data_IF_164725391605
#
_entry.id   IF_164725391605
#
_cell.length_a   1.000
_cell.length_b   1.000
_cell.length_c   1.000
_cell.angle_alpha   90.00
_cell.angle_beta   90.00
_cell.angle_gamma   90.00
#
_symmetry.space_group_name_H-M   'P 1'
#
loop_
_entity.id
_entity.type
_entity.pdbx_description
1 polymer ?
#
# COMPACT_ATOMS: atom_id res chain seq x y z
N UNK A 1 49.76 31.35 47.29
CA UNK A 1 48.93 31.68 46.09
C UNK A 1 47.41 31.44 46.14
N UNK A 2 47.28 32.35 46.29
CA UNK A 2 45.55 32.68 46.40
C UNK A 2 45.06 32.70 45.06
N UNK A 3 44.24 31.20 45.16
CA UNK A 3 43.32 30.41 44.20
C UNK A 3 42.04 31.43 44.10
N UNK A 4 42.03 31.93 43.16
CA UNK A 4 40.95 33.44 42.79
C UNK A 4 39.51 32.32 42.75
N UNK A 5 38.55 32.62 44.07
CA UNK A 5 37.68 32.10 44.16
C UNK A 5 36.34 32.61 43.66
N UNK A 6 36.52 33.40 42.97
CA UNK A 6 35.81 33.99 41.87
C UNK A 6 35.36 33.47 40.50
N UNK A 7 35.87 32.64 39.99
CA UNK A 7 35.84 32.04 38.51
C UNK A 7 34.78 30.88 38.68
N UNK A 8 34.30 30.23 39.91
CA UNK A 8 33.53 28.99 40.06
C UNK A 8 31.99 29.28 40.07
N UNK A 9 31.62 30.54 40.19
CA UNK A 9 30.14 30.73 39.55
C UNK A 9 29.80 31.06 38.13
N UNK A 10 31.05 31.51 37.37
CA UNK A 10 30.91 31.95 36.11
C UNK A 10 30.19 30.47 35.91
N UNK A 11 31.72 29.74 35.56
CA UNK A 11 31.74 28.30 35.40
C UNK A 11 30.48 27.05 35.44
N UNK A 12 29.49 27.72 36.54
CA UNK A 12 28.91 26.37 36.80
C UNK A 12 27.89 27.64 35.97
N UNK A 13 27.29 28.49 36.50
CA UNK A 13 26.18 29.54 35.30
C UNK A 13 26.64 28.94 33.87
N UNK A 14 27.85 29.14 33.13
CA UNK A 14 27.79 28.65 31.84
C UNK A 14 27.71 27.55 31.73
N UNK A 15 28.19 26.23 32.21
CA UNK A 15 27.77 24.76 32.35
C UNK A 15 25.78 24.26 32.39
N UNK A 16 25.53 25.22 33.37
CA UNK A 16 24.00 24.93 33.54
C UNK A 16 23.30 25.74 32.06
N UNK A 17 23.96 26.58 31.75
CA UNK A 17 23.33 27.65 30.28
C UNK A 17 23.11 26.49 29.42
N UNK A 18 24.78 25.93 29.05
CA UNK A 18 24.58 25.05 28.43
C UNK A 18 23.95 23.66 28.20
N UNK A 19 23.53 22.98 29.66
CA UNK A 19 22.75 22.16 29.37
C UNK A 19 21.97 22.17 29.55
N UNK A 20 21.02 23.49 29.66
CA UNK A 20 19.52 23.87 29.81
C UNK A 20 19.39 23.86 28.21
N UNK A 21 20.74 25.14 27.81
CA UNK A 21 20.25 25.56 26.17
C UNK A 21 20.50 23.80 25.20
N UNK A 22 21.08 22.92 25.32
CA UNK A 22 21.00 20.94 24.99
C UNK A 22 20.13 20.02 25.15
N UNK A 23 19.38 20.33 26.47
CA UNK A 23 18.31 19.46 27.24
C UNK A 23 17.16 20.28 26.40
N UNK A 24 16.77 22.09 25.67
CA UNK A 24 15.81 22.76 25.39
C UNK A 24 16.07 22.33 23.56
N UNK A 25 17.21 22.24 23.25
CA UNK A 25 17.43 22.23 21.54
C UNK A 25 16.52 20.19 21.61
N UNK A 26 17.42 19.28 23.02
CA UNK A 26 17.06 18.22 22.41
C UNK A 26 15.54 17.92 22.41
N UNK A 27 14.80 18.49 23.45
CA UNK A 27 13.49 18.47 23.49
C UNK A 27 12.53 19.27 22.27
N UNK A 28 13.10 20.61 21.93
CA UNK A 28 12.35 21.20 20.87
C UNK A 28 12.74 20.33 19.24
N UNK A 29 13.87 19.92 19.50
CA UNK A 29 13.77 18.68 18.25
C UNK A 29 13.35 17.34 18.36
N UNK A 30 13.32 16.89 19.60
CA UNK A 30 12.40 15.43 19.69
C UNK A 30 11.19 15.85 18.89
N UNK A 31 10.19 17.41 19.98
CA UNK A 31 8.91 17.76 19.62
C UNK A 31 8.82 17.62 18.29
N UNK A 32 9.43 18.62 17.67
CA UNK A 32 9.29 18.71 16.29
C UNK A 32 9.11 17.59 15.61
N UNK A 33 9.75 16.73 15.30
CA UNK A 33 10.55 15.51 14.95
C UNK A 33 8.61 14.50 15.27
N UNK A 34 8.63 14.24 16.79
CA UNK A 34 7.04 13.90 16.99
C UNK A 34 5.85 14.37 16.18
N UNK A 35 5.96 15.69 15.93
CA UNK A 35 4.96 16.58 15.47
C UNK A 35 4.67 16.05 14.07
N UNK A 36 5.71 16.05 13.30
CA UNK A 36 5.91 15.50 11.73
C UNK A 36 5.81 14.45 11.79
N UNK A 37 5.77 13.20 12.28
CA UNK A 37 5.68 11.96 12.76
C UNK A 37 4.01 12.08 12.36
N UNK A 38 3.41 12.51 13.41
CA UNK A 38 1.76 12.58 14.03
C UNK A 38 1.14 13.23 12.72
N UNK A 39 1.66 13.97 12.15
CA UNK A 39 1.10 14.58 10.76
C UNK A 39 1.29 13.95 9.75
N UNK A 40 2.20 12.88 9.29
CA UNK A 40 2.60 11.74 8.52
C UNK A 40 1.53 11.03 8.89
N UNK A 41 1.19 10.65 9.93
CA UNK A 41 0.29 9.36 10.48
C UNK A 41 -1.09 9.38 9.83
N UNK A 42 -1.83 10.84 10.44
CA UNK A 42 -2.91 11.26 10.25
C UNK A 42 -3.24 11.47 8.59
N UNK A 43 -2.10 12.12 7.96
CA UNK A 43 -2.36 12.24 6.79
C UNK A 43 -2.44 10.72 5.73
N UNK A 44 -1.38 9.94 5.81
CA UNK A 44 -1.90 8.72 5.23
C UNK A 44 -2.68 8.00 5.75
N UNK A 45 -3.30 7.88 6.64
CA UNK A 45 -5.09 7.51 7.63
C UNK A 45 -5.86 8.17 6.61
N UNK A 46 -6.15 9.14 6.43
CA UNK A 46 -6.75 9.79 5.70
C UNK A 46 -7.12 9.65 4.15
N UNK A 47 -5.58 9.60 3.82
CA UNK A 47 -5.31 8.98 1.94
C UNK A 47 -5.52 7.85 2.39
N UNK A 48 -5.33 6.54 2.87
CA UNK A 48 -6.18 5.16 3.05
C UNK A 48 -7.76 5.57 3.16
N UNK A 49 -8.03 6.10 4.10
CA UNK A 49 -9.80 6.40 3.89
C UNK A 49 -10.21 6.61 2.13
N UNK A 50 -9.87 7.33 1.73
CA UNK A 50 -10.28 7.63 0.66
C UNK A 50 -10.22 6.89 -0.33
N UNK A 51 -8.89 6.12 -0.37
CA UNK A 51 -8.06 4.88 -1.42
C UNK A 51 -9.55 3.51 -1.38
N UNK A 52 -8.93 3.53 -0.15
CA UNK A 52 -10.38 2.25 0.12
C UNK A 52 -11.76 2.30 -0.15
N UNK A 53 -12.18 3.93 0.20
CA UNK A 53 -13.57 4.08 -0.03
C UNK A 53 -13.76 4.13 -2.12
N UNK A 54 -12.56 4.71 -2.75
CA UNK A 54 -12.91 4.18 -4.59
C UNK A 54 -12.65 2.76 -4.48
N UNK A 55 -11.52 2.04 -4.01
CA UNK A 55 -11.70 0.47 -3.93
C UNK A 55 -12.92 -0.24 -3.68
N UNK A 56 -13.96 0.10 -2.71
CA UNK A 56 -15.07 -0.68 -2.51
C UNK A 56 -16.20 -0.01 -3.38
N UNK A 57 -16.22 1.26 -4.30
CA UNK A 57 -17.07 1.81 -4.82
C UNK A 57 -16.86 0.79 -6.17
N UNK A 58 -15.51 1.23 -6.37
CA UNK A 58 -15.19 0.40 -8.19
C UNK A 58 -14.69 -0.62 -8.18
N UNK A 59 -14.42 -1.29 -7.18
CA UNK A 59 -14.00 -3.13 -6.46
C UNK A 59 -11.79 -2.65 -7.36
N UNK A 60 -11.74 -1.24 -7.80
CA UNK A 60 -10.23 -1.51 -7.76
C UNK A 60 -9.75 -0.16 -8.17
N UNK A 61 -8.36 -0.05 -8.57
CA UNK A 61 -7.43 1.37 -8.04
C UNK A 61 -7.20 2.00 -7.28
N UNK A 62 -8.16 1.72 -6.00
CA UNK A 62 -7.41 2.38 -4.40
C UNK A 62 -5.85 1.99 -4.25
N UNK A 63 -5.84 0.84 -4.34
CA UNK A 63 -4.08 -0.02 -3.85
C UNK A 63 -3.43 0.97 -4.81
N UNK A 64 -3.95 0.93 -6.02
CA UNK A 64 -2.65 1.48 -7.07
C UNK A 64 -2.54 2.85 -6.77
N UNK A 65 -3.52 3.73 -6.10
CA UNK A 65 -3.34 5.38 -5.78
C UNK A 65 -2.48 4.99 -5.03
N UNK A 66 -2.89 4.10 -3.88
CA UNK A 66 -1.96 4.41 -2.32
C UNK A 66 -0.40 4.21 -2.98
N UNK A 67 0.15 3.07 -3.41
CA UNK A 67 0.86 2.53 -3.65
C UNK A 67 1.79 3.83 -4.33
N UNK A 68 1.03 4.27 -5.09
CA UNK A 68 2.02 5.52 -5.44
C UNK A 68 1.99 7.17 -4.73
N UNK A 69 1.90 6.91 -3.96
CA UNK A 69 1.53 8.31 -2.82
C UNK A 69 2.60 8.06 -2.24
N UNK A 70 2.84 6.64 -1.45
CA UNK A 70 3.31 5.73 -0.50
C UNK A 70 5.21 6.55 -0.74
N UNK A 71 5.91 6.57 -1.84
CA UNK A 71 7.25 7.03 -2.26
C UNK A 71 7.24 8.47 -1.54
N UNK A 72 6.08 9.16 -1.34
CA UNK A 72 6.73 10.51 -1.01
C UNK A 72 7.02 10.49 0.70
N UNK A 73 6.80 9.71 1.70
CA UNK A 73 6.34 9.72 2.72
C UNK A 73 7.49 8.29 3.37
N UNK A 74 7.81 7.15 2.92
CA UNK A 74 8.36 6.09 3.49
C UNK A 74 9.47 5.61 2.05
N UNK A 75 10.66 4.81 2.82
CA UNK A 75 11.37 4.81 2.03
C UNK A 75 11.45 3.10 1.53
N UNK A 76 11.95 3.06 -0.03
CA UNK A 76 11.81 2.29 -0.55
C UNK A 76 11.68 0.91 -0.26
N UNK A 77 12.20 0.18 0.68
CA UNK A 77 12.04 -0.85 1.65
C UNK A 77 10.83 -1.39 2.25
N UNK A 78 10.16 -0.26 2.43
CA UNK A 78 8.81 -0.06 3.63
C UNK A 78 7.83 -0.40 2.46
N UNK A 79 7.81 0.56 1.70
CA UNK A 79 6.99 1.15 0.08
C UNK A 79 5.80 -0.72 0.27
N UNK A 80 6.11 -1.56 -0.52
CA UNK A 80 5.23 -2.40 -0.74
C UNK A 80 4.89 -3.57 0.53
N UNK A 81 6.27 -3.66 1.82
CA UNK A 81 5.10 -4.22 3.22
C UNK A 81 3.90 -3.32 3.82
N UNK A 82 4.76 -2.40 3.59
CA UNK A 82 3.25 -0.78 4.51
C UNK A 82 2.34 -0.90 3.62
N UNK A 83 2.33 -1.31 2.56
CA UNK A 83 0.93 -1.49 1.75
C UNK A 83 0.29 -2.48 1.46
N UNK A 84 1.07 -3.46 1.87
CA UNK A 84 0.46 -5.08 1.60
C UNK A 84 -0.39 -5.39 2.82
N UNK A 85 0.20 -4.71 3.97
CA UNK A 85 -0.40 -4.66 5.33
C UNK A 85 -1.91 -3.97 5.13
N UNK A 86 -1.71 -2.44 4.85
CA UNK A 86 -2.65 -1.99 5.12
C UNK A 86 -4.02 -2.55 3.60
N UNK A 87 -3.20 -2.77 2.52
CA UNK A 87 -3.73 -3.40 1.54
C UNK A 87 -4.72 -4.69 2.12
N UNK A 88 -4.42 -5.63 2.78
CA UNK A 88 -4.34 -6.87 3.52
C UNK A 88 -6.11 -6.09 4.32
N UNK A 89 -6.04 -5.04 4.83
CA UNK A 89 -7.05 -4.56 5.98
C UNK A 89 -8.50 -4.63 4.92
N UNK A 90 -7.62 -3.30 3.87
CA UNK A 90 -8.76 -2.62 3.22
C UNK A 90 -9.28 -3.73 2.42
N UNK A 91 -8.61 -5.13 1.91
CA UNK A 91 -9.56 -6.38 1.00
C UNK A 91 -10.58 -6.82 2.20
N UNK A 92 -9.71 -7.32 3.23
CA UNK A 92 -10.74 -8.38 4.47
C UNK A 92 -12.01 -7.32 4.64
N UNK A 93 -11.72 -6.23 5.08
CA UNK A 93 -12.50 -5.50 4.89
C UNK A 93 -13.78 -4.98 4.58
N UNK A 94 -13.52 -5.19 3.06
CA UNK A 94 -14.65 -5.48 1.84
C UNK A 94 -15.37 -6.61 1.65
N UNK A 95 -14.28 -7.96 1.55
CA UNK A 95 -14.89 -9.38 2.11
C UNK A 95 -15.78 -9.43 3.03
N UNK A 96 -15.45 -8.64 4.08
CA UNK A 96 -16.54 -9.21 5.21
C UNK A 96 -17.65 -8.61 5.19
N UNK A 97 -17.55 -7.38 5.03
CA UNK A 97 -18.55 -6.42 4.68
C UNK A 97 -19.40 -6.77 4.00
N UNK A 98 -19.23 -7.51 2.40
CA UNK A 98 -19.75 -8.34 1.49
C UNK A 98 -20.08 -9.76 1.40
N UNK A 99 -19.87 -10.77 3.10
CA UNK A 99 -19.33 -11.95 2.86
C UNK A 99 -20.16 -12.83 1.56
N UNK A 100 -21.64 -12.41 1.93
CA UNK A 100 -22.33 -13.00 1.41
C UNK A 100 -22.43 -13.41 -0.08
N UNK A 101 -22.09 -12.10 -0.85
CA UNK A 101 -21.50 -12.26 -2.39
C UNK A 101 -20.22 -12.92 -2.24
N UNK A 102 -19.24 -13.19 -1.91
CA UNK A 102 -18.14 -13.92 -2.24
C UNK A 102 -17.99 -15.41 -2.55
N UNK A 103 -17.37 -15.78 -3.59
CA UNK A 103 -17.86 -17.05 -4.54
C UNK A 103 -16.70 -17.91 -3.60
N UNK A 104 -16.91 -18.39 -2.76
CA UNK A 104 -15.45 -19.15 -1.84
C UNK A 104 -14.96 -20.25 -2.72
N UNK A 105 -15.88 -20.79 -4.06
CA UNK A 105 -15.30 -21.74 -4.61
C UNK A 105 -14.07 -21.76 -5.39
N UNK A 106 -14.10 -20.57 -5.80
CA UNK A 106 -12.70 -20.01 -6.51
C UNK A 106 -11.52 -20.03 -5.54
N UNK A 107 -11.54 -20.09 -4.12
CA UNK A 107 -10.50 -19.71 -2.97
C UNK A 107 -9.59 -21.00 -3.45
N UNK A 108 -9.99 -22.28 -3.32
CA UNK A 108 -8.68 -22.74 -3.38
C UNK A 108 -7.71 -22.94 -4.76
N UNK A 109 -8.15 -23.04 -6.04
CA UNK A 109 -7.71 -22.82 -7.30
C UNK A 109 -6.77 -21.58 -6.94
N UNK A 110 -7.28 -20.10 -6.18
CA UNK A 110 -6.07 -19.25 -6.22
C UNK A 110 -5.10 -19.36 -5.28
N UNK A 111 -5.52 -20.07 -4.18
CA UNK A 111 -4.38 -20.61 -3.15
C UNK A 111 -3.49 -21.20 -4.00
N UNK A 112 -3.34 -21.86 -4.40
CA UNK A 112 -2.83 -22.85 -5.16
C UNK A 112 -1.95 -22.35 -6.40
N UNK A 113 -2.18 -21.05 -7.19
CA UNK A 113 -1.82 -20.13 -8.02
C UNK A 113 -0.66 -19.61 -7.41
N UNK A 114 -1.23 -18.83 -5.97
CA UNK A 114 -0.70 -18.00 -5.27
C UNK A 114 0.30 -18.42 -4.53
N UNK A 115 0.51 -19.51 -3.73
CA UNK A 115 1.19 -20.00 -3.24
C UNK A 115 2.50 -20.00 -3.99
N UNK A 116 2.95 -21.01 -5.42
CA UNK A 116 3.64 -21.17 -6.16
C UNK A 116 4.08 -19.59 -6.78
N UNK A 117 2.99 -18.76 -7.80
CA UNK A 117 3.77 -17.97 -7.72
C UNK A 117 4.46 -16.49 -6.57
N UNK A 118 4.26 -16.58 -5.58
CA UNK A 118 4.78 -16.15 -4.75
C UNK A 118 6.08 -16.89 -4.32
N UNK A 119 5.84 -17.91 -4.71
CA UNK A 119 7.68 -18.70 -3.83
C UNK A 119 8.53 -18.15 -5.02
N UNK A 120 8.30 -18.51 -6.63
CA UNK A 120 8.90 -18.13 -7.50
C UNK A 120 9.43 -16.43 -7.52
N UNK A 121 8.24 -15.30 -7.28
CA UNK A 121 9.25 -14.43 -7.53
C UNK A 121 9.12 -13.96 -6.04
N UNK A 122 9.19 -14.48 -5.24
CA UNK A 122 10.29 -14.08 -3.83
C UNK A 122 11.55 -14.70 -4.23
N UNK A 123 11.76 -15.37 -4.66
CA UNK A 123 12.91 -15.80 -5.11
C UNK A 123 13.82 -15.10 -6.01
N UNK A 124 12.94 -14.14 -6.85
CA UNK A 124 13.41 -13.42 -7.66
C UNK A 124 13.28 -11.61 -7.52
N UNK A 125 12.77 -11.52 -6.47
CA UNK A 125 12.53 -10.37 -5.90
C UNK A 125 14.41 -10.38 -5.00
N UNK A 126 15.24 -11.00 -4.66
CA UNK A 126 16.27 -10.88 -4.11
C UNK A 126 17.56 -10.53 -5.24
N UNK A 127 17.11 -10.41 -6.16
CA UNK A 127 17.81 -10.18 -7.38
C UNK A 127 17.65 -8.95 -8.24
N UNK A 128 16.18 -8.16 -7.50
CA UNK A 128 15.74 -6.70 -8.07
C UNK A 128 16.80 -5.95 -7.56
N UNK A 129 17.14 -4.79 -7.78
CA UNK A 129 17.57 -3.61 -6.99
C UNK A 129 16.24 -2.95 -6.69
N UNK A 130 15.70 -2.53 -5.21
CA UNK A 130 14.82 -1.83 -4.73
C UNK A 130 14.46 -0.41 -5.65
N UNK A 131 15.62 0.23 -5.75
CA UNK A 131 15.61 1.54 -6.62
C UNK A 131 14.83 1.58 -7.86
N UNK A 132 14.65 0.48 -8.12
CA UNK A 132 13.74 0.39 -9.74
C UNK A 132 12.01 -0.45 -9.18
N UNK A 133 11.71 -0.54 -8.02
CA UNK A 133 11.15 -0.68 -7.84
C UNK A 133 9.65 0.16 -8.18
N UNK A 134 9.69 1.45 -7.93
CA UNK A 134 8.80 3.05 -8.06
C UNK A 134 8.35 2.63 -9.82
N UNK A 135 9.53 2.68 -11.01
CA UNK A 135 9.39 2.26 -11.55
C UNK A 135 8.97 1.51 -12.52
N UNK A 136 9.12 0.21 -11.66
CA UNK A 136 7.85 -1.30 -12.19
C UNK A 136 6.53 -1.07 -11.71
N UNK A 137 6.35 -0.48 -10.78
CA UNK A 137 5.04 0.08 -10.25
C UNK A 137 4.57 0.73 -11.31
N UNK A 138 5.26 2.48 -11.50
CA UNK A 138 3.96 3.21 -12.26
C UNK A 138 4.56 2.52 -14.09
N UNK A 139 5.15 1.92 -14.38
CA UNK A 139 5.02 1.34 -16.10
C UNK A 139 3.81 0.04 -15.66
N UNK A 140 3.94 -1.32 -14.81
CA UNK A 140 2.99 -2.02 -14.34
C UNK A 140 1.37 -0.94 -14.49
N UNK A 141 1.11 0.20 -13.72
CA UNK A 141 -0.01 0.71 -13.89
C UNK A 141 -0.42 1.43 -15.27
N UNK A 142 0.34 1.68 -15.67
CA UNK A 142 -0.11 2.34 -17.18
C UNK A 142 -0.11 1.64 -18.29
N UNK A 143 0.66 0.35 -18.25
CA UNK A 143 0.33 -0.56 -18.85
C UNK A 143 -1.58 -1.52 -18.81
N UNK A 144 -1.60 -1.60 -17.66
CA UNK A 144 -3.02 -1.90 -17.24
C UNK A 144 -3.85 -1.00 -17.38
N UNK A 145 -3.90 0.33 -17.48
CA UNK A 145 -4.88 1.21 -17.80
C UNK A 145 -4.96 1.65 -19.28
N UNK A 146 -3.78 1.64 -20.01
CA UNK A 146 -3.89 1.92 -21.23
C UNK A 146 -3.35 0.78 -22.74
N UNK A 147 -2.84 -0.22 -22.27
CA UNK A 147 -2.49 -1.43 -23.12
C UNK A 147 -3.39 -2.75 -23.28
N UNK A 148 -4.40 -2.54 -24.22
CA UNK A 148 -4.97 -3.51 -24.46
C UNK A 148 -4.67 -4.97 -25.00
N UNK A 149 -3.70 -4.70 -25.58
CA UNK A 149 -2.59 -5.55 -25.73
C UNK A 149 -2.13 -6.20 -24.52
N UNK A 150 -2.19 -5.75 -23.48
CA UNK A 150 -1.41 -6.51 -22.57
C UNK A 150 -2.75 -6.99 -21.96
N UNK A 151 -3.69 -6.50 -21.23
CA UNK A 151 -4.73 -6.45 -21.36
C UNK A 151 -5.36 -8.02 -21.63
N UNK A 152 -5.55 -7.85 -23.22
CA UNK A 152 -6.20 -9.01 -23.63
C UNK A 152 -4.99 -10.48 -23.46
N UNK A 153 -3.57 -10.12 -23.65
CA UNK A 153 -2.72 -11.10 -22.82
C UNK A 153 -3.37 -11.49 -22.16
N UNK A 154 -3.47 -11.05 -20.85
CA UNK A 154 -3.70 -11.58 -19.35
C UNK A 154 -4.94 -12.42 -19.44
N UNK A 155 -6.04 -12.03 -20.11
CA UNK A 155 -7.49 -12.45 -21.03
C UNK A 155 -6.83 -14.02 -21.34
N UNK A 156 -6.46 -13.83 -22.07
CA UNK A 156 -6.09 -14.99 -22.98
C UNK A 156 -5.37 -16.03 -22.48
N UNK A 157 -4.76 -16.47 -21.47
CA UNK A 157 -4.72 -17.18 -20.14
C UNK A 157 -5.78 -17.52 -19.53
N UNK A 158 -6.75 -18.55 -20.21
CA UNK A 158 -7.45 -19.18 -19.39
C UNK A 158 -7.89 -19.41 -18.09
N UNK A 159 -6.57 -20.09 -17.59
CA UNK A 159 -6.43 -20.82 -16.72
C UNK A 159 -6.65 -20.07 -15.63
N UNK A 160 -7.36 -19.94 -14.40
CA UNK A 160 -7.21 -19.12 -13.43
C UNK A 160 -6.09 -19.38 -12.28
N UNK A 161 -4.96 -20.98 -12.41
CA UNK A 161 -4.39 -21.11 -11.96
C UNK A 161 -2.93 -19.97 -12.58
N UNK A 162 -2.48 -20.10 -13.65
CA UNK A 162 -1.48 -19.38 -14.29
C UNK A 162 -1.79 -17.34 -13.82
N UNK A 163 -3.02 -17.10 -14.13
CA UNK A 163 -3.51 -15.40 -13.83
C UNK A 163 -3.16 -15.42 -12.04
N UNK A 164 -3.23 -16.55 -11.64
CA UNK A 164 -3.20 -16.18 -9.93
C UNK A 164 -1.60 -16.14 -9.76
N UNK A 165 -1.00 -16.87 -10.21
CA UNK A 165 0.05 -17.51 -9.95
C UNK A 165 1.06 -16.07 -10.75
N UNK A 166 0.86 -15.50 -11.35
CA UNK A 166 1.35 -14.67 -11.43
C UNK A 166 1.13 -12.95 -11.05
N UNK A 167 -0.07 -12.97 -10.65
CA UNK A 167 -1.10 -11.78 -10.23
C UNK A 167 -0.21 -12.14 -8.49
N UNK A 168 -0.32 -12.98 -8.02
CA UNK A 168 -0.02 -12.78 -6.64
C UNK A 168 2.22 -12.67 -6.48
N UNK A 169 2.46 -13.34 -7.78
CA UNK A 169 4.25 -13.35 -7.75
C UNK A 169 4.41 -11.96 -8.18
N UNK A 170 4.18 -11.14 -8.67
CA UNK A 170 4.37 -10.03 -9.45
C UNK A 170 3.89 -9.07 -8.35
N UNK A 171 2.24 -9.03 -7.54
CA UNK A 171 2.30 -8.33 -6.30
C UNK A 171 3.25 -7.68 -5.49
N UNK A 172 4.51 -8.60 -5.41
CA UNK A 172 5.87 -8.46 -4.49
C UNK A 172 6.40 -7.10 -5.02
N UNK A 173 6.14 -7.24 -5.98
CA UNK A 173 7.34 -6.25 -7.30
C UNK A 173 6.93 -4.85 -6.93
N UNK A 174 5.31 -4.88 -7.75
CA UNK A 174 4.25 -3.64 -8.04
C UNK A 174 3.16 -3.69 -6.75
N UNK A 175 3.51 -4.24 -5.96
CA UNK A 175 2.50 -3.75 -4.88
C UNK A 175 0.97 -4.03 -5.15
N UNK A 176 0.37 -3.40 -6.06
CA UNK A 176 -0.99 -3.50 -6.55
C UNK A 176 -1.35 -4.26 -7.81
N UNK A 177 -1.88 -5.65 -7.93
CA UNK A 177 -2.24 -6.53 -9.02
C UNK A 177 -3.90 -6.48 -9.04
N UNK A 178 -4.31 -5.91 -8.72
CA UNK A 178 -5.94 -6.10 -8.54
C UNK A 178 -6.83 -6.40 -9.79
N UNK A 179 -6.21 -5.17 -10.66
CA UNK A 179 -6.85 -5.59 -12.14
C UNK A 179 -6.93 -6.56 -12.73
N UNK A 180 -5.83 -7.74 -12.83
CA UNK A 180 -5.85 -9.18 -13.07
C UNK A 180 -6.73 -9.90 -12.50
N UNK A 181 -7.18 -9.72 -11.02
CA UNK A 181 -8.05 -10.70 -10.54
C UNK A 181 -9.83 -10.41 -10.68
N UNK A 182 -10.01 -8.93 -10.88
CA UNK A 182 -11.11 -8.53 -11.09
C UNK A 182 -11.47 -8.60 -12.59
N UNK A 183 -10.41 -8.59 -13.70
CA UNK A 183 -10.91 -8.94 -14.96
C UNK A 183 -11.04 -10.20 -15.35
N UNK A 184 -10.34 -11.20 -14.37
CA UNK A 184 -10.91 -12.56 -13.91
C UNK A 184 -12.37 -12.85 -14.06
N UNK A 185 -12.66 -12.62 -12.60
CA UNK A 185 -14.01 -12.72 -12.11
C UNK A 185 -15.09 -12.39 -13.17
N UNK A 186 -15.21 -10.91 -13.66
CA UNK A 186 -15.73 -10.48 -14.51
C UNK A 186 -16.33 -11.44 -15.68
N UNK A 187 -15.34 -12.22 -15.89
CA UNK A 187 -15.67 -13.25 -17.10
C UNK A 187 -17.07 -14.03 -16.90
N UNK A 188 -16.92 -14.52 -15.77
CA UNK A 188 -17.89 -15.73 -14.89
C UNK A 188 -19.16 -14.91 -14.11
N UNK A 189 -18.96 -13.75 -13.67
CA UNK A 189 -19.94 -13.09 -12.54
C UNK A 189 -20.62 -11.97 -13.31
N UNK A 190 -21.73 -11.99 -13.48
CA UNK A 190 -22.22 -10.43 -14.14
C UNK A 190 -22.94 -9.94 -13.01
N UNK A 191 -22.54 -9.77 -12.04
CA UNK A 191 -23.51 -9.16 -10.73
C UNK A 191 -21.93 -8.56 -9.90
N UNK A 192 -22.09 -7.47 -9.88
CA UNK A 192 -21.17 -6.28 -9.53
C UNK A 192 -20.68 -6.56 -8.19
N UNK A 193 -21.51 -7.44 -7.34
CA UNK A 193 -21.05 -6.95 -5.87
C UNK A 193 -20.20 -8.58 -5.73
N UNK A 194 -20.92 -9.74 -6.18
CA UNK A 194 -19.76 -10.65 -6.06
C UNK A 194 -18.79 -10.76 -6.77
N UNK A 195 -18.38 -9.79 -7.62
CA UNK A 195 -17.17 -9.94 -8.51
C UNK A 195 -16.11 -8.49 -7.25
N UNK A 196 -17.15 -7.69 -6.78
CA UNK A 196 -16.00 -7.13 -5.93
C UNK A 196 -15.84 -7.50 -4.51
N UNK A 197 -16.80 -8.47 -3.90
CA UNK A 197 -16.64 -8.98 -2.65
C UNK A 197 -15.82 -10.28 -2.96
N UNK A 198 -15.46 -11.23 -4.03
CA UNK A 198 -15.08 -11.96 -3.94
C UNK A 198 -13.15 -11.86 -4.97
N UNK A 199 -13.06 -10.45 -5.42
CA UNK A 199 -11.84 -10.08 -5.36
C UNK A 199 -11.20 -9.52 -4.72
N UNK A 200 -11.85 -8.65 -3.26
CA UNK A 200 -11.46 -8.45 -1.90
C UNK A 200 -11.03 -9.59 -1.10
N UNK A 201 -11.93 -10.39 -1.10
CA UNK A 201 -11.28 -11.64 -0.50
C UNK A 201 -10.11 -12.52 -0.97
N UNK A 202 -9.95 -12.81 -2.78
CA UNK A 202 -8.56 -13.32 -2.91
C UNK A 202 -7.53 -12.10 -2.73
N UNK A 203 -7.72 -11.00 -3.09
CA UNK A 203 -6.70 -10.23 -2.37
C UNK A 203 -6.16 -9.84 -1.21
N UNK A 204 -7.19 -10.16 -0.30
CA UNK A 204 -6.67 -9.81 0.93
C UNK A 204 -5.67 -11.64 1.42
N UNK A 205 -5.91 -12.32 0.76
CA UNK A 205 -5.27 -13.96 0.92
C UNK A 205 -3.87 -13.53 0.40
N UNK A 206 -3.35 -12.97 -1.01
CA UNK A 206 -2.67 -12.47 -1.35
C UNK A 206 -1.99 -11.58 -1.08
N UNK A 207 -2.10 -10.28 -0.27
CA UNK A 207 -1.86 -9.45 0.70
C UNK A 207 -1.14 -10.15 1.85
N UNK A 208 -1.83 -11.17 2.41
CA UNK A 208 -1.47 -11.92 3.76
C UNK A 208 0.33 -12.81 3.60
N UNK A 209 -0.04 -13.47 2.40
CA UNK A 209 0.98 -14.17 2.15
C UNK A 209 2.30 -13.51 1.78
N UNK A 210 1.59 -12.18 0.97
CA UNK A 210 3.10 -10.91 0.89
C UNK A 210 3.44 -10.67 2.30
N UNK A 211 2.90 -10.53 3.29
CA UNK A 211 3.02 -10.30 4.36
C UNK A 211 4.30 -10.94 5.24
N UNK A 212 3.81 -12.44 4.87
CA UNK A 212 4.43 -13.81 5.29
C UNK A 212 5.84 -13.45 4.80
N UNK A 213 6.18 -13.29 3.63
CA UNK A 213 7.20 -13.14 2.73
C UNK A 213 8.49 -11.82 3.22
N UNK A 214 7.68 -10.93 3.32
CA UNK A 214 8.69 -9.88 4.01
C UNK A 214 9.02 -9.60 5.35
N UNK A 215 8.30 -10.47 6.07
CA UNK A 215 8.28 -10.59 7.54
C UNK A 215 10.03 -11.67 7.53
N UNK A 216 9.74 -12.97 6.38
CA UNK A 216 10.69 -13.63 6.01
C UNK A 216 12.45 -13.28 5.97
N UNK A 217 11.89 -11.62 4.81
CA UNK A 217 13.09 -11.02 4.20
C UNK A 217 13.52 -10.20 4.89
N UNK A 218 13.11 -10.59 6.91
CA UNK A 218 13.57 -9.33 7.69
C UNK A 218 12.84 -8.20 8.25
N UNK A 219 11.64 -7.87 7.09
CA UNK A 219 10.82 -6.31 7.55
C UNK A 219 10.84 -6.58 8.78
N UNK A 220 10.84 -5.49 9.21
CA UNK A 220 10.39 -5.19 10.73
C UNK A 220 9.17 -4.45 11.16
N UNK A 221 7.93 -4.85 10.81
CA UNK A 221 6.60 -3.65 10.53
C UNK A 221 6.25 -3.10 11.89
N UNK A 222 6.90 -3.39 12.88
CA UNK A 222 6.81 -2.70 14.03
C UNK A 222 7.51 -1.22 14.29
N UNK A 223 8.42 -1.30 13.36
CA UNK A 223 8.73 0.37 13.08
C UNK A 223 8.20 1.33 12.37
N UNK A 224 7.39 0.89 12.10
CA UNK A 224 6.19 2.00 11.40
C UNK A 224 4.73 1.85 11.97
N UNK A 225 4.71 1.25 13.34
CA UNK A 225 3.33 0.73 13.70
C UNK A 225 2.51 1.83 13.78
N UNK A 226 2.65 2.78 13.84
CA UNK A 226 1.68 4.09 14.03
C UNK A 226 1.24 4.78 12.87
N UNK A 227 2.21 4.69 11.66
CA UNK A 227 1.77 4.56 10.45
C UNK A 227 0.35 3.50 9.89
N UNK A 228 0.93 2.23 10.50
CA UNK A 228 0.13 0.88 9.73
C UNK A 228 -1.36 1.19 10.98
N UNK A 229 -1.00 1.63 11.70
CA UNK A 229 -2.33 1.67 12.58
C UNK A 229 -3.63 2.59 12.25
N UNK A 230 -2.75 4.37 11.32
CA UNK A 230 -3.55 5.28 11.38
C UNK A 230 -4.36 4.60 9.93
N UNK A 231 -3.44 4.20 8.94
CA UNK A 231 -3.32 3.49 7.22
C UNK A 231 -4.77 2.34 7.58
N UNK A 232 -4.81 1.51 8.55
CA UNK A 232 -5.42 0.28 9.05
C UNK A 232 -6.80 0.82 9.60
N UNK A 233 -6.73 1.86 10.11
CA UNK A 233 -8.25 2.88 10.58
C UNK A 233 -8.52 3.73 9.41
N UNK A 234 -8.42 4.16 8.30
CA UNK A 234 -8.69 4.74 7.53
C UNK A 234 -8.86 3.59 6.53
N UNK A 235 -8.53 2.24 6.35
CA UNK A 235 -8.53 1.48 5.02
C UNK A 235 -10.30 0.72 5.82
N UNK A 236 -10.49 0.81 6.85
CA UNK A 236 -11.67 -0.34 7.64
C UNK A 236 -12.59 0.94 7.39
N UNK A 237 -12.81 2.25 7.60
CA UNK A 237 -13.63 3.36 7.53
C UNK A 237 -13.72 3.62 6.25
N UNK A 238 -13.02 3.58 5.34
CA UNK A 238 -13.04 3.44 3.88
C UNK A 238 -13.83 2.47 3.35
N UNK A 239 -13.93 1.72 3.49
CA UNK A 239 -14.19 0.12 3.26
C UNK A 239 -15.48 0.15 3.50
N UNK A 240 -15.89 0.54 4.79
CA UNK A 240 -17.23 0.58 5.18
C UNK A 240 -18.35 1.69 4.37
N UNK A 241 -18.03 2.96 4.16
CA UNK A 241 -18.27 3.93 3.30
C UNK A 241 -18.49 3.59 2.32
N UNK A 242 -17.12 3.12 1.45
CA UNK A 242 -17.11 2.82 0.19
C UNK A 242 -18.52 1.78 -0.53
N UNK A 243 -18.41 0.54 0.71
CA UNK A 243 -19.21 -0.45 0.59
C UNK A 243 -20.75 0.25 0.23
N UNK A 244 -21.30 1.06 1.47
CA UNK A 244 -22.68 1.19 1.22
C UNK A 244 -22.74 2.50 0.17
N UNK A 245 -22.33 2.79 -0.14
CA UNK A 245 -21.71 3.89 -1.44
C UNK A 245 -21.96 3.06 -3.13
N UNK A 246 -21.57 1.94 -3.10
CA UNK A 246 -21.25 1.73 -4.08
C UNK A 246 -22.40 1.27 -5.07
N UNK A 247 -23.58 1.37 -5.06
CA UNK A 247 -24.86 1.16 -5.14
C UNK A 247 -25.53 2.23 -6.21
N UNK A 248 -24.78 3.40 -5.16
CA UNK A 248 -25.49 5.79 -5.49
C UNK A 248 -24.67 5.87 -6.26
N UNK A 249 -23.43 5.11 -6.08
CA UNK A 249 -22.32 5.86 -7.48
C UNK A 249 -22.48 5.13 -8.67
N UNK A 250 -22.56 6.13 -9.92
CA UNK A 250 -22.38 5.73 -11.04
C UNK A 250 -20.22 5.82 -11.14
N UNK A 251 -20.68 4.55 -11.62
CA UNK A 251 -19.40 3.43 -11.46
C UNK A 251 -18.14 4.01 -12.75
N UNK A 252 -19.00 4.57 -13.99
CA UNK A 252 -18.92 4.88 -14.69
C UNK A 252 -18.00 5.81 -15.13
N UNK A 253 -18.14 7.15 -14.31
CA UNK A 253 -17.95 7.98 -14.83
C UNK A 253 -17.04 8.40 -13.61
N UNK A 254 -16.98 7.82 -12.23
CA UNK A 254 -15.83 7.93 -11.85
C UNK A 254 -14.37 6.78 -12.21
N UNK A 255 -14.61 5.97 -12.80
CA UNK A 255 -13.73 4.93 -13.36
C UNK A 255 -13.05 5.71 -14.38
N UNK A 256 -13.67 6.61 -14.99
CA UNK A 256 -12.61 7.98 -16.17
C UNK A 256 -11.50 8.70 -15.34
N UNK A 257 -12.25 9.25 -14.36
CA UNK A 257 -11.35 10.19 -13.13
C UNK A 257 -10.62 9.41 -12.55
N UNK A 258 -10.94 8.14 -12.05
CA UNK A 258 -9.90 7.04 -11.79
C UNK A 258 -8.62 7.10 -12.07
N UNK A 259 -9.03 6.60 -13.87
CA UNK A 259 -7.95 6.24 -14.81
C UNK A 259 -6.93 7.54 -14.81
N UNK A 260 -7.52 9.14 -14.93
CA UNK A 260 -6.84 9.79 -15.12
C UNK A 260 -5.74 9.98 -13.74
N UNK A 261 -6.05 10.08 -12.87
CA UNK A 261 -5.86 10.46 -11.76
C UNK A 261 -4.62 9.28 -11.12
N UNK A 262 -4.78 8.27 -11.81
CA UNK A 262 -3.48 7.24 -11.72
C UNK A 262 -2.75 7.22 -13.08
N UNK A 263 -2.55 7.66 -14.04
CA UNK A 263 -1.82 8.12 -14.91
C UNK A 263 -1.40 8.79 -14.39
N UNK A 264 -1.60 9.96 -13.94
CA UNK A 264 -0.40 10.94 -13.75
C UNK A 264 0.02 11.16 -12.43
N UNK A 265 -0.31 9.70 -11.33
CA UNK A 265 0.15 9.36 -10.34
C UNK A 265 1.47 8.80 -10.88
N UNK A 266 1.30 7.42 -11.61
CA UNK A 266 1.99 6.60 -12.46
C UNK A 266 3.35 7.45 -12.90
N UNK A 267 2.80 8.39 -13.68
CA UNK A 267 3.97 9.33 -14.39
C UNK A 267 4.81 9.73 -12.83
N UNK A 268 4.39 10.38 -12.15
CA UNK A 268 5.07 10.78 -11.31
C UNK A 268 6.03 10.37 -10.47
N UNK A 269 5.36 8.84 -10.51
CA UNK A 269 6.54 7.89 -10.00
C UNK A 269 7.55 7.45 -10.63
N UNK A 270 7.79 7.38 -11.80
CA UNK A 270 8.20 6.77 -12.93
C UNK A 270 9.18 7.98 -12.96
N UNK A 271 8.90 9.39 -12.88
CA UNK A 271 9.57 10.26 -13.32
C UNK A 271 10.66 10.87 -11.95
N UNK A 272 10.54 10.26 -10.86
CA UNK A 272 10.95 10.22 -9.68
C UNK A 272 11.64 9.24 -9.50
N UNK A 273 11.92 8.41 -10.02
CA UNK A 273 13.27 7.71 -10.66
C UNK A 273 14.35 8.01 -11.11
N UNK A 274 14.16 9.18 -11.69
CA UNK A 274 15.40 9.54 -12.47
C UNK A 274 15.93 11.01 -12.46
N UNK A 275 15.06 11.66 -11.65
CA UNK A 275 15.43 13.13 -11.11
C UNK A 275 15.84 12.93 -9.47
N UNK A 276 16.22 11.50 -8.75
CA UNK A 276 17.15 11.22 -7.52
C UNK A 276 17.87 10.26 -7.85
#
# INVERSE_FOLDING_TARGET
PLINIHLFPFLIWEYNNFFYNFCFIGYFKLYYKRRELLMTELFLGIVTFFTSTIAAIVGLGGGMMLITILPSFLPINALIPVHGLTQMTSNLSRAVFGYKDVQYEVIPKFLLGSFLGIGIFASILSFISLEYVPLFIGVYILLSLWSEKFNEKIKRYESYFLSWFFQTGLSIVVGATGPLTMTLLLKDYKNKDKVVATSAALMSLSHILKVFVFMYFGFVFFDYIGIIIAMVIGAIAGSWVGTKLRNIIDGKKFTIILKVLLTALAIKVIVGVFIW
#
